data_IF_111674444530
#
_entry.id   IF_111674444530
#
_cell.length_a   1.000
_cell.length_b   1.000
_cell.length_c   1.000
_cell.angle_alpha   90.00
_cell.angle_beta   90.00
_cell.angle_gamma   90.00
#
_symmetry.space_group_name_H-M   'P 1'
#
loop_
_entity.id
_entity.type
_entity.pdbx_description
1 polymer ?
#
# COMPACT_ATOMS: atom_id res chain seq x y z
N UNK A 1 27.65 7.39 -0.92
CA UNK A 1 27.74 6.63 -2.06
C UNK A 1 27.64 7.34 -3.16
N UNK A 2 28.61 6.81 -4.54
CA UNK A 2 28.65 7.43 -6.07
C UNK A 2 26.49 7.67 -6.25
N UNK A 3 26.05 8.77 -6.83
CA UNK A 3 24.62 8.63 -7.09
C UNK A 3 25.04 8.12 -8.40
N UNK A 4 23.92 7.76 -8.68
CA UNK A 4 23.40 6.81 -10.80
C UNK A 4 23.83 7.79 -11.69
N UNK A 5 23.67 9.53 -11.59
CA UNK A 5 24.46 10.16 -12.77
C UNK A 5 26.04 10.47 -12.62
N UNK A 6 26.56 10.10 -11.45
CA UNK A 6 28.15 10.49 -11.41
C UNK A 6 28.45 8.87 -12.52
N UNK A 7 27.74 7.58 -11.92
CA UNK A 7 28.28 6.00 -12.54
C UNK A 7 28.24 5.87 -13.96
N UNK A 8 27.19 6.83 -14.19
CA UNK A 8 26.75 6.90 -16.05
C UNK A 8 27.71 7.41 -16.42
N UNK A 9 27.94 9.19 -15.90
CA UNK A 9 29.73 9.34 -16.37
C UNK A 9 30.20 9.25 -16.02
N UNK A 10 30.87 8.00 -15.23
CA UNK A 10 32.26 6.99 -15.14
C UNK A 10 32.71 6.08 -16.23
N UNK A 11 31.39 5.76 -16.47
CA UNK A 11 30.87 4.52 -17.84
C UNK A 11 30.89 4.96 -19.36
N UNK A 12 30.52 6.09 -19.31
CA UNK A 12 30.88 6.75 -20.12
C UNK A 12 32.02 7.44 -20.87
N UNK A 13 32.88 7.55 -19.96
CA UNK A 13 34.28 8.31 -19.85
C UNK A 13 35.48 6.91 -20.53
N UNK A 14 34.65 6.03 -19.55
CA UNK A 14 35.47 4.46 -19.85
C UNK A 14 35.56 4.19 -21.17
N UNK A 15 33.52 4.29 -21.65
CA UNK A 15 33.46 3.80 -22.91
C UNK A 15 34.26 4.37 -24.11
N UNK A 16 34.33 5.60 -23.77
CA UNK A 16 35.14 6.91 -24.84
C UNK A 16 36.61 6.55 -24.39
N UNK A 17 37.16 5.41 -23.85
CA UNK A 17 38.35 5.54 -24.25
C UNK A 17 39.36 6.13 -22.64
N UNK A 18 38.83 7.26 -21.69
CA UNK A 18 39.83 8.04 -21.37
C UNK A 18 39.69 6.77 -19.64
N UNK A 19 40.88 6.98 -19.30
CA UNK A 19 42.09 5.96 -18.34
C UNK A 19 41.12 6.58 -16.57
N UNK A 20 41.17 5.21 -16.39
CA UNK A 20 40.11 5.14 -15.23
C UNK A 20 40.98 5.91 -13.96
N UNK A 21 42.03 6.16 -14.23
CA UNK A 21 42.46 7.67 -13.01
C UNK A 21 42.06 9.18 -12.99
N UNK A 22 41.41 9.23 -14.25
CA UNK A 22 40.85 10.81 -15.01
C UNK A 22 39.46 10.38 -13.74
N UNK A 23 38.85 9.94 -14.34
CA UNK A 23 37.53 9.90 -13.40
C UNK A 23 37.65 9.74 -11.94
N UNK A 24 38.30 8.89 -11.45
CA UNK A 24 38.28 8.77 -10.10
C UNK A 24 39.22 10.15 -9.20
N UNK A 25 39.90 10.93 -9.93
CA UNK A 25 40.21 12.27 -9.40
C UNK A 25 38.97 13.43 -9.92
N UNK A 26 38.42 13.03 -10.85
CA UNK A 26 37.39 14.43 -11.59
C UNK A 26 36.15 13.78 -10.82
N UNK A 27 36.15 12.97 -9.78
CA UNK A 27 35.11 12.61 -8.60
C UNK A 27 35.10 12.19 -7.48
N UNK A 28 36.51 12.99 -7.34
CA UNK A 28 37.20 12.26 -5.71
C UNK A 28 36.84 10.70 -5.24
N UNK A 29 37.04 9.73 -6.02
CA UNK A 29 36.86 8.23 -5.61
C UNK A 29 38.09 7.63 -5.88
N UNK A 30 38.09 7.04 -5.09
CA UNK A 30 39.23 5.68 -4.92
C UNK A 30 39.05 4.79 -6.44
N UNK A 31 39.94 5.07 -7.42
CA UNK A 31 40.00 3.38 -8.78
C UNK A 31 39.74 2.23 -8.15
N UNK A 32 39.70 1.55 -6.97
CA UNK A 32 38.94 0.44 -6.74
C UNK A 32 37.68 0.47 -6.53
N UNK A 33 36.78 1.89 -6.60
CA UNK A 33 35.14 1.77 -6.58
C UNK A 33 34.64 1.85 -8.49
N UNK A 34 35.54 2.79 -8.96
CA UNK A 34 35.48 2.19 -10.62
C UNK A 34 35.41 1.28 -10.77
N UNK A 35 36.93 0.19 -10.91
CA UNK A 35 36.82 -1.31 -10.60
C UNK A 35 35.45 -1.90 -10.62
N UNK A 36 34.97 -1.58 -9.47
CA UNK A 36 33.73 -2.45 -8.62
C UNK A 36 32.90 -2.17 -9.54
N UNK A 37 32.30 -0.96 -10.11
CA UNK A 37 31.14 -0.50 -11.20
C UNK A 37 31.61 -1.07 -12.61
N UNK A 38 32.73 -1.17 -12.52
CA UNK A 38 32.90 -1.91 -13.97
C UNK A 38 32.61 -3.99 -13.98
N UNK A 39 32.94 -4.26 -13.08
CA UNK A 39 32.98 -5.50 -12.81
C UNK A 39 31.44 -5.58 -12.76
N UNK A 40 30.28 -4.63 -11.67
CA UNK A 40 28.97 -5.35 -11.92
C UNK A 40 27.85 -4.76 -12.94
N UNK A 41 28.92 -4.13 -14.00
CA UNK A 41 28.24 -3.96 -15.10
C UNK A 41 28.52 -5.16 -16.19
N UNK A 42 29.39 -5.23 -16.12
CA UNK A 42 29.75 -6.65 -16.46
C UNK A 42 29.20 -8.09 -16.10
N UNK A 43 28.63 -8.01 -14.88
CA UNK A 43 27.85 -9.08 -14.49
C UNK A 43 25.87 -9.32 -14.52
N UNK A 44 26.01 -7.40 -14.36
CA UNK A 44 24.34 -7.80 -14.64
C UNK A 44 23.60 -6.66 -15.14
N UNK A 45 24.72 -6.10 -16.29
CA UNK A 45 24.64 -4.89 -17.09
C UNK A 45 23.96 -3.14 -16.89
N UNK A 46 23.55 -3.52 -15.41
CA UNK A 46 23.25 -2.14 -15.05
C UNK A 46 24.04 -1.37 -14.43
N UNK A 47 24.24 -0.10 -14.08
CA UNK A 47 25.02 0.76 -13.36
C UNK A 47 24.45 1.78 -12.15
N UNK A 48 22.91 0.90 -12.64
CA UNK A 48 22.28 1.71 -11.32
C UNK A 48 22.31 0.90 -10.02
N UNK A 49 22.19 1.62 -8.73
CA UNK A 49 21.99 1.16 -7.39
C UNK A 49 20.46 0.40 -7.66
N UNK A 50 20.73 -0.99 -7.33
CA UNK A 50 19.27 -1.77 -6.68
C UNK A 50 19.08 -1.89 -5.60
N UNK A 51 19.05 -0.76 -4.98
CA UNK A 51 18.26 -0.85 -3.66
C UNK A 51 16.95 -1.59 -3.47
N UNK A 52 16.55 -1.21 -4.85
CA UNK A 52 15.26 -2.05 -4.15
C UNK A 52 15.06 -3.83 -3.71
N UNK A 53 16.70 -4.45 -3.96
CA UNK A 53 16.89 -5.96 -3.87
C UNK A 53 17.20 -5.84 -2.63
N UNK A 54 17.77 -4.74 -1.26
CA UNK A 54 17.98 -4.61 -0.60
C UNK A 54 17.52 -4.92 0.65
N UNK A 55 17.80 -4.73 1.92
CA UNK A 55 16.40 -5.08 2.79
C UNK A 55 15.83 -6.36 3.01
N UNK A 56 14.65 -6.73 3.73
CA UNK A 56 14.35 -7.94 4.12
C UNK A 56 13.11 -8.00 3.04
N UNK A 57 12.87 -9.20 2.56
CA UNK A 57 11.88 -9.26 1.52
C UNK A 57 10.58 -9.56 2.39
N UNK A 58 9.27 -9.44 1.72
CA UNK A 58 7.75 -9.20 1.81
C UNK A 58 7.82 -10.59 1.81
N UNK A 59 7.21 -11.24 3.04
CA UNK A 59 6.59 -12.55 3.46
C UNK A 59 5.15 -12.78 2.32
N UNK A 60 4.43 -12.29 1.72
CA UNK A 60 3.75 -12.03 0.63
C UNK A 60 4.22 -12.06 -0.57
N UNK A 61 4.18 -13.41 -1.40
CA UNK A 61 4.62 -13.73 -2.82
C UNK A 61 3.86 -12.68 -3.92
N UNK A 62 4.34 -12.28 -5.05
CA UNK A 62 3.91 -11.54 -6.15
C UNK A 62 1.90 -12.80 -6.15
N UNK A 63 2.41 -14.17 -6.12
CA UNK A 63 1.44 -15.45 -6.60
C UNK A 63 0.37 -15.20 -5.21
N UNK A 64 0.65 -14.45 -4.04
CA UNK A 64 0.40 -14.54 -3.21
C UNK A 64 -0.86 -13.60 -2.81
N UNK A 65 -0.28 -12.48 -3.67
CA UNK A 65 -1.20 -11.12 -4.22
C UNK A 65 -2.40 -11.41 -5.18
N UNK A 66 -2.12 -12.00 -6.05
CA UNK A 66 -3.13 -12.43 -7.47
C UNK A 66 -4.16 -13.33 -6.06
N UNK A 67 -3.88 -14.44 -5.85
CA UNK A 67 -4.49 -15.08 -4.88
C UNK A 67 -5.46 -14.42 -4.36
N UNK A 68 -5.31 -13.41 -3.39
CA UNK A 68 -5.70 -12.77 -2.27
C UNK A 68 -7.21 -11.68 -3.04
N UNK A 69 -6.59 -10.90 -4.49
CA UNK A 69 -7.18 -10.38 -5.38
C UNK A 69 -7.89 -10.79 -5.91
N UNK A 70 -8.20 -12.23 -6.64
CA UNK A 70 -9.08 -13.07 -7.17
C UNK A 70 -10.26 -13.80 -5.78
N UNK A 71 -9.75 -14.10 -4.68
CA UNK A 71 -10.48 -13.97 -3.91
C UNK A 71 -11.79 -12.65 -2.93
N UNK A 72 -10.61 -11.62 -3.01
CA UNK A 72 -11.59 -9.86 -2.81
C UNK A 72 -12.62 -9.77 -4.42
N UNK A 73 -12.37 -10.85 -5.37
CA UNK A 73 -13.35 -10.35 -6.44
C UNK A 73 -14.28 -11.47 -6.34
N UNK A 74 -14.13 -12.48 -6.11
CA UNK A 74 -15.42 -13.54 -5.59
C UNK A 74 -16.14 -13.26 -4.43
N UNK A 75 -15.56 -12.62 -2.85
CA UNK A 75 -16.32 -12.71 -2.29
C UNK A 75 -15.86 -10.84 -1.81
N UNK A 76 -16.57 -9.66 -1.59
CA UNK A 76 -15.57 -8.47 -1.34
C UNK A 76 -16.11 -8.43 0.05
N UNK A 77 -16.64 -8.79 0.90
CA UNK A 77 -17.21 -8.31 2.02
C UNK A 77 -16.65 -9.84 2.89
N UNK A 78 -15.37 -10.44 2.23
CA UNK A 78 -14.19 -10.94 3.03
C UNK A 78 -13.89 -10.70 3.87
N UNK A 79 -13.62 -11.35 5.44
CA UNK A 79 -12.49 -10.31 6.21
C UNK A 79 -11.06 -10.96 5.86
N UNK A 80 -9.86 -10.18 6.85
CA UNK A 80 -8.48 -10.08 6.56
C UNK A 80 -7.82 -11.98 7.11
N UNK A 81 -8.87 -12.31 8.26
CA UNK A 81 -8.92 -13.31 9.08
C UNK A 81 -9.05 -14.62 8.24
N UNK A 82 -10.14 -14.49 7.45
CA UNK A 82 -10.77 -15.24 6.21
C UNK A 82 -10.30 -15.86 5.27
N UNK A 83 -9.30 -14.60 4.89
CA UNK A 83 -8.81 -14.81 3.69
C UNK A 83 -6.93 -15.30 4.65
N UNK A 84 -6.57 -15.15 5.86
CA UNK A 84 -5.38 -16.41 6.38
C UNK A 84 -5.81 -17.38 6.24
N UNK A 85 -7.29 -17.86 6.45
CA UNK A 85 -7.41 -19.26 6.54
C UNK A 85 -7.62 -20.01 5.58
N UNK A 86 -8.43 -19.14 4.64
CA UNK A 86 -8.88 -19.84 3.13
C UNK A 86 -7.12 -19.72 2.24
N UNK A 87 -6.49 -19.00 2.30
CA UNK A 87 -5.13 -19.52 1.74
C UNK A 87 -4.26 -19.87 2.53
N UNK A 88 -4.14 -20.50 4.01
CA UNK A 88 -3.45 -20.68 4.19
C UNK A 88 -1.85 -19.86 4.43
N UNK A 89 -2.07 -18.92 4.97
CA UNK A 89 -0.87 -17.75 4.68
C UNK A 89 0.16 -17.58 5.82
N UNK A 90 1.38 -17.71 6.30
CA UNK A 90 2.01 -17.68 7.05
C UNK A 90 1.92 -16.02 7.74
N UNK A 91 0.77 -15.13 7.58
CA UNK A 91 0.94 -13.86 7.26
C UNK A 91 0.05 -13.64 8.83
N UNK A 92 0.63 -12.44 10.01
CA UNK A 92 -0.20 -11.82 10.19
C UNK A 92 -1.46 -11.10 9.97
N UNK A 93 -2.65 -10.67 10.49
CA UNK A 93 -3.84 -9.75 10.03
C UNK A 93 -3.71 -8.63 9.42
N UNK A 94 -2.54 -7.59 10.30
CA UNK A 94 -2.49 -6.51 9.57
C UNK A 94 -1.26 -6.76 8.50
N UNK A 95 -0.74 -7.58 8.31
CA UNK A 95 0.17 -7.84 6.50
C UNK A 95 -0.62 -7.73 6.13
N UNK A 96 -1.66 -8.47 5.72
CA UNK A 96 -3.24 -8.51 4.42
C UNK A 96 -3.37 -7.07 4.74
N UNK A 97 -4.00 -6.71 5.36
CA UNK A 97 -4.85 -5.47 5.85
C UNK A 97 -3.75 -4.42 4.97
N UNK A 98 -1.98 -4.57 5.06
CA UNK A 98 -1.67 -3.58 4.70
C UNK A 98 -1.42 -3.47 2.99
N UNK A 99 -1.45 -4.75 2.62
CA UNK A 99 -1.39 -5.20 1.06
C UNK A 99 -3.09 -4.88 0.64
N UNK A 100 -4.06 -4.68 1.54
CA UNK A 100 -4.75 -4.20 1.05
C UNK A 100 -5.16 -2.60 0.32
N UNK A 101 -4.89 -2.17 1.61
CA UNK A 101 -4.52 -0.43 1.72
C UNK A 101 -3.50 -0.34 0.44
N UNK A 102 -2.66 -0.91 0.14
CA UNK A 102 -1.57 -0.52 -0.74
C UNK A 102 -2.01 -0.82 -2.11
N UNK A 103 -3.01 -1.74 -2.21
CA UNK A 103 -3.86 -2.06 -3.96
C UNK A 103 -4.85 -1.57 -4.05
N UNK A 104 -5.09 -0.19 -3.11
CA UNK A 104 -6.34 0.84 -3.10
C UNK A 104 -7.65 0.59 -2.58
N UNK A 105 -7.40 -1.05 -1.57
CA UNK A 105 -9.20 -1.23 -0.82
C UNK A 105 -9.36 -0.41 0.22
N UNK A 106 -10.50 0.09 0.63
CA UNK A 106 -10.74 1.05 2.08
C UNK A 106 -11.65 0.71 2.19
N UNK A 107 -11.93 0.93 3.49
CA UNK A 107 -13.27 0.04 4.50
C UNK A 107 -14.35 1.20 4.28
N UNK A 108 -14.97 0.92 3.45
CA UNK A 108 -16.35 1.71 3.49
C UNK A 108 -16.91 1.84 4.82
N UNK A 109 -16.86 3.08 5.23
CA UNK A 109 -17.17 3.79 6.21
C UNK A 109 -18.07 4.38 5.92
N UNK A 110 -19.33 3.92 7.20
CA UNK A 110 -20.78 5.41 6.79
C UNK A 110 -20.51 6.36 7.29
N UNK A 111 -20.67 7.87 6.45
CA UNK A 111 -20.34 8.82 6.56
C UNK A 111 -20.70 8.94 8.12
N UNK A 112 -20.67 10.22 9.26
CA UNK A 112 -21.26 10.44 10.62
C UNK A 112 -22.62 11.05 10.36
N UNK A 113 -23.48 10.99 9.03
CA UNK A 113 -24.76 11.57 8.78
C UNK A 113 -25.62 9.82 8.76
N UNK A 114 -26.07 10.05 10.39
CA UNK A 114 -27.24 8.78 10.17
C UNK A 114 -27.92 8.85 9.59
N UNK A 115 -28.82 7.97 8.71
CA UNK A 115 -30.07 8.31 8.15
C UNK A 115 -31.32 8.75 8.78
N UNK A 116 -31.02 8.26 10.11
CA UNK A 116 -32.20 9.16 10.91
C UNK A 116 -32.28 10.84 11.02
N UNK A 117 -31.11 11.21 10.71
CA UNK A 117 -31.22 12.81 10.44
C UNK A 117 -31.95 13.18 9.02
N UNK A 118 -32.41 12.09 7.96
CA UNK A 118 -33.19 12.72 7.25
C UNK A 118 -34.42 12.04 7.13
N UNK A 119 -35.10 11.68 8.55
CA UNK A 119 -36.50 11.50 8.96
C UNK A 119 -36.57 12.68 8.52
N UNK A 120 -38.13 12.70 8.01
CA UNK A 120 -38.75 13.74 8.39
C UNK A 120 -39.31 14.05 9.91
N UNK A 121 -39.17 15.07 10.40
CA UNK A 121 -39.26 15.58 11.51
C UNK A 121 -40.89 15.26 11.50
N UNK A 122 -40.89 14.34 13.10
CA UNK A 122 -42.91 14.43 12.58
C UNK A 122 -43.46 15.61 12.92
N UNK A 123 -44.21 16.19 11.37
CA UNK A 123 -44.70 17.28 11.48
C UNK A 123 -46.58 17.00 11.14
N UNK A 124 -46.78 15.41 11.88
CA UNK A 124 -48.52 15.08 11.55
C UNK A 124 -48.74 15.86 12.81
N UNK A 125 -49.56 16.46 12.48
CA UNK A 125 -50.70 17.16 14.05
C UNK A 125 -50.81 16.25 14.51
N UNK A 126 -50.58 16.43 16.04
CA UNK A 126 -51.32 15.33 17.28
C UNK A 126 -52.80 15.34 16.73
N UNK A 127 -53.10 13.94 16.32
CA UNK A 127 -54.71 13.72 16.10
C UNK A 127 -55.44 14.09 17.41
N UNK A 128 -55.77 15.68 18.46
CA UNK A 128 -57.06 15.00 19.12
C UNK A 128 -57.32 14.04 19.02
N UNK A 129 -57.35 12.95 19.99
CA UNK A 129 -58.48 11.66 20.59
C UNK A 129 -59.83 12.57 21.49
N UNK A 130 -60.44 12.59 20.30
CA UNK A 130 -61.31 13.36 20.84
C UNK A 130 -62.72 11.96 21.66
N UNK A 131 -61.90 11.52 22.96
CA UNK A 131 -62.87 10.89 24.14
C UNK A 131 -63.03 12.01 25.43
N UNK A 132 -63.86 12.70 25.45
CA UNK A 132 -64.41 13.21 26.81
C UNK A 132 -64.12 12.11 27.78
N UNK A 133 -63.63 12.52 28.54
CA UNK A 133 -63.17 11.65 30.05
C UNK A 133 -64.26 11.86 31.31
N UNK A 134 -65.52 10.81 31.11
CA UNK A 134 -66.51 11.16 32.11
C UNK A 134 -65.95 10.74 33.38
N UNK A 135 -66.13 11.68 34.51
CA UNK A 135 -65.60 11.44 35.76
C UNK A 135 -66.96 10.85 36.36
N UNK A 136 -66.99 10.03 36.89
CA UNK A 136 -67.72 9.14 37.57
C UNK A 136 -67.75 9.45 39.13
N UNK A 137 -68.51 10.26 39.14
CA UNK A 137 -68.25 11.00 41.36
C UNK A 137 -68.73 9.87 42.27
N UNK A 138 -67.98 9.04 42.53
CA UNK A 138 -68.68 7.76 43.65
C UNK A 138 -69.38 8.28 44.81
N UNK A 139 -70.28 7.48 45.47
CA UNK A 139 -71.54 8.27 46.84
C UNK A 139 -70.68 7.53 47.48
#
# INVERSE_FOLDING_TARGET
MLHNEARKLILEAYDKGVSVKEPAKSFSVNTCSIYRLLKRRNETGSYETQTNLRGKKPKLSDVDHQHILSLLEKQPDITCLEIIETLDLPVSIDTVWRFLQKAGYRRKKKSLHANEQERPRCGAEEKRLERPYIWIQGK
#
